data_IF_153214422324
#
_entry.id   IF_153214422324
#
_cell.length_a   1.000
_cell.length_b   1.000
_cell.length_c   1.000
_cell.angle_alpha   90.00
_cell.angle_beta   90.00
_cell.angle_gamma   90.00
#
_symmetry.space_group_name_H-M   'P 1'
#
loop_
_entity.id
_entity.type
_entity.pdbx_description
1 polymer ?
#
# COMPACT_ATOMS: atom_id res chain seq x y z
N UNK A 1 4.71 24.82 -42.34
CA UNK A 1 5.40 25.16 -41.34
C UNK A 1 4.77 24.91 -39.94
N UNK A 2 3.55 24.17 -39.44
CA UNK A 2 2.63 23.90 -38.28
C UNK A 2 3.88 23.15 -37.00
N UNK A 3 3.74 23.93 -36.38
CA UNK A 3 4.11 23.94 -35.12
C UNK A 3 3.53 22.43 -34.12
N UNK A 4 4.28 21.06 -34.36
CA UNK A 4 3.80 20.29 -33.21
C UNK A 4 3.50 20.72 -31.77
N UNK A 5 2.19 20.69 -31.53
CA UNK A 5 2.08 20.94 -29.94
C UNK A 5 1.43 19.14 -29.30
N UNK A 6 2.77 18.91 -28.59
CA UNK A 6 2.42 17.52 -28.27
C UNK A 6 1.49 17.77 -26.78
N UNK A 7 0.47 18.11 -26.73
CA UNK A 7 -0.64 17.88 -26.02
C UNK A 7 -0.41 16.96 -25.32
N UNK A 8 0.16 18.22 -23.96
CA UNK A 8 0.55 17.07 -22.36
C UNK A 8 -1.04 16.71 -21.85
N UNK A 9 -1.44 15.94 -21.77
CA UNK A 9 -2.52 15.02 -21.58
C UNK A 9 -2.25 15.66 -20.09
N UNK A 10 -2.21 16.30 -19.32
CA UNK A 10 -2.73 16.72 -17.68
C UNK A 10 -3.82 15.56 -17.48
N UNK A 11 -2.86 14.77 -16.76
CA UNK A 11 -3.83 13.57 -16.16
C UNK A 11 -3.83 14.38 -14.44
N UNK A 12 -5.40 14.46 -14.23
CA UNK A 12 -5.06 15.66 -12.71
C UNK A 12 -4.93 14.48 -11.74
N UNK A 13 -4.81 12.95 -11.77
CA UNK A 13 -4.25 11.96 -10.25
C UNK A 13 -2.95 11.85 -10.24
N UNK A 14 -2.18 11.93 -11.60
CA UNK A 14 -0.76 11.75 -11.72
C UNK A 14 -0.19 13.25 -11.03
N UNK A 15 -0.68 14.11 -11.47
CA UNK A 15 -0.08 15.83 -10.64
C UNK A 15 -0.87 15.66 -9.20
N UNK A 16 -2.11 15.17 -9.03
CA UNK A 16 -2.38 14.95 -7.19
C UNK A 16 -1.12 13.85 -6.18
N UNK A 17 -1.03 12.71 -7.03
CA UNK A 17 -0.15 12.18 -6.54
C UNK A 17 1.14 13.10 -6.45
N UNK A 18 1.57 13.89 -7.17
CA UNK A 18 2.42 14.01 -6.99
C UNK A 18 2.92 15.54 -5.89
N UNK A 19 1.81 15.82 -5.97
CA UNK A 19 1.73 17.31 -4.74
C UNK A 19 1.48 16.08 -3.05
N UNK A 20 0.73 15.29 -3.21
CA UNK A 20 0.45 14.27 -2.18
C UNK A 20 2.19 13.71 -1.67
N UNK A 21 2.85 13.33 -2.55
CA UNK A 21 4.51 12.56 -2.51
C UNK A 21 5.52 13.99 -1.89
N UNK A 22 5.02 15.07 -2.37
CA UNK A 22 6.21 16.08 -1.99
C UNK A 22 5.96 16.68 -0.77
N UNK A 23 4.63 16.65 -0.30
CA UNK A 23 3.68 17.32 1.11
C UNK A 23 4.00 16.03 1.83
N UNK A 24 4.44 14.90 1.43
CA UNK A 24 4.81 14.04 2.50
C UNK A 24 6.16 13.78 2.27
N UNK A 25 6.80 14.33 1.80
CA UNK A 25 8.89 14.57 1.94
C UNK A 25 9.12 12.69 0.44
N UNK A 26 8.06 12.31 0.08
CA UNK A 26 8.64 11.11 -0.50
C UNK A 26 8.46 11.40 -2.14
N UNK A 27 9.09 9.93 -3.05
CA UNK A 27 8.75 10.30 -4.45
C UNK A 27 8.79 8.68 -4.78
N UNK A 28 7.81 8.42 -5.51
CA UNK A 28 6.86 7.35 -6.02
C UNK A 28 7.94 6.24 -6.72
N UNK A 29 7.99 5.39 -6.14
CA UNK A 29 8.59 3.99 -6.84
C UNK A 29 7.75 3.04 -7.36
N UNK A 30 7.82 3.05 -8.81
CA UNK A 30 6.46 1.93 -9.23
C UNK A 30 7.02 0.21 -8.83
N UNK A 31 6.16 -0.08 -8.56
CA UNK A 31 5.86 -1.89 -8.72
C UNK A 31 5.62 -2.20 -9.83
N UNK A 32 5.77 -3.86 -9.98
CA UNK A 32 5.44 -4.44 -10.56
C UNK A 32 3.67 -4.45 -10.50
N UNK A 33 2.65 -4.60 -11.59
CA UNK A 33 0.97 -4.33 -11.78
C UNK A 33 0.76 -5.57 -11.45
N UNK A 34 1.36 -6.40 -10.53
CA UNK A 34 0.77 -7.92 -10.43
C UNK A 34 -0.69 -7.79 -9.18
N UNK A 35 -1.01 -9.07 -8.49
CA UNK A 35 -1.57 -8.97 -7.24
C UNK A 35 -0.65 -8.90 -6.40
N UNK A 36 0.40 -8.91 -6.45
CA UNK A 36 1.57 -8.96 -5.16
C UNK A 36 1.38 -7.15 -4.84
N UNK A 37 1.12 -6.11 -5.50
CA UNK A 37 1.59 -5.12 -5.53
C UNK A 37 1.84 -4.04 -4.28
N UNK A 38 0.42 -4.51 -3.45
CA UNK A 38 0.87 -4.05 -1.88
C UNK A 38 1.46 -4.53 -1.44
N UNK A 39 2.17 -6.21 -1.16
CA UNK A 39 3.33 -6.53 -0.44
C UNK A 39 4.47 -6.53 -0.79
N UNK A 40 4.37 -5.82 -2.12
CA UNK A 40 5.96 -5.60 -3.08
C UNK A 40 6.14 -3.45 -2.69
N UNK A 41 5.08 -2.91 -2.31
CA UNK A 41 5.05 -1.54 -2.42
C UNK A 41 5.63 -1.64 -0.53
N UNK A 42 5.17 -2.46 0.40
CA UNK A 42 5.48 -2.61 1.59
C UNK A 42 6.68 -3.09 1.73
N UNK A 43 7.30 -3.81 1.35
CA UNK A 43 8.49 -4.48 0.69
C UNK A 43 9.32 -3.64 0.92
N UNK A 44 9.18 -2.54 -0.38
CA UNK A 44 10.34 -1.13 -0.84
C UNK A 44 9.87 -0.77 0.51
N UNK A 45 8.98 -0.30 1.19
CA UNK A 45 8.93 0.48 2.45
C UNK A 45 10.38 0.07 3.82
N UNK A 46 9.82 -1.25 4.06
CA UNK A 46 10.75 -1.83 4.82
C UNK A 46 12.65 -2.34 4.40
N UNK A 47 12.52 -3.00 3.00
CA UNK A 47 13.72 -3.38 2.47
C UNK A 47 15.03 -2.31 1.52
N UNK A 48 13.57 -1.51 0.99
CA UNK A 48 14.48 -0.95 -0.08
C UNK A 48 14.61 -1.72 -1.50
N UNK A 49 13.63 -2.98 -0.99
CA UNK A 49 13.50 -4.02 -2.74
C UNK A 49 12.18 -4.37 -2.58
N UNK A 50 11.50 -4.69 -3.53
CA UNK A 50 10.43 -5.29 -3.71
C UNK A 50 10.65 -7.20 -3.87
N UNK A 51 11.44 -7.66 -3.43
CA UNK A 51 11.84 -8.77 -4.12
C UNK A 51 11.38 -9.71 -2.87
N UNK A 52 11.15 -9.42 -1.48
CA UNK A 52 10.92 -9.52 -0.32
C UNK A 52 9.54 -9.75 0.11
N UNK A 53 8.78 -9.50 -0.90
CA UNK A 53 7.23 -9.25 -0.79
C UNK A 53 6.69 -10.37 -0.30
N UNK A 54 6.94 -12.01 -1.25
CA UNK A 54 6.98 -13.37 -0.19
C UNK A 54 6.81 -13.44 0.67
N UNK A 55 7.94 -12.90 1.49
CA UNK A 55 8.26 -12.96 3.01
C UNK A 55 7.31 -11.87 3.69
N UNK A 56 6.74 -10.58 3.23
CA UNK A 56 5.98 -9.76 3.73
C UNK A 56 4.63 -10.53 3.51
N UNK A 57 4.11 -10.96 2.57
CA UNK A 57 2.84 -11.62 2.75
C UNK A 57 2.58 -12.51 3.95
N UNK A 58 3.73 -13.62 3.51
CA UNK A 58 4.12 -14.90 4.71
C UNK A 58 3.40 -14.05 6.58
N UNK A 59 4.58 -13.36 6.51
CA UNK A 59 4.51 -12.87 7.90
C UNK A 59 3.19 -12.28 8.19
N UNK A 60 2.48 -11.37 7.37
CA UNK A 60 1.30 -10.71 7.53
C UNK A 60 0.35 -12.17 7.64
N UNK A 61 0.14 -12.73 6.64
CA UNK A 61 -0.34 -13.91 6.90
C UNK A 61 -0.65 -14.75 8.05
N UNK A 62 0.58 -14.98 8.54
CA UNK A 62 1.10 -15.40 9.56
C UNK A 62 0.65 -14.90 11.02
N UNK A 63 0.53 -13.07 11.00
CA UNK A 63 0.36 -12.84 11.95
C UNK A 63 -1.72 -12.79 11.70
N UNK A 64 -2.25 -13.00 10.29
CA UNK A 64 -3.98 -13.65 10.75
C UNK A 64 -4.08 -14.53 11.43
N UNK A 65 -3.36 -15.61 10.82
CA UNK A 65 -4.01 -16.94 11.50
C UNK A 65 -4.04 -17.03 13.31
N UNK A 66 -3.18 -15.89 13.62
CA UNK A 66 -2.63 -15.82 15.27
C UNK A 66 -3.41 -15.33 16.03
N UNK A 67 -4.26 -14.18 14.98
CA UNK A 67 -5.15 -13.28 15.93
C UNK A 67 -6.36 -13.30 15.01
N UNK A 68 -7.03 -14.40 14.94
CA UNK A 68 -8.30 -14.52 14.33
C UNK A 68 -9.82 -13.03 14.85
N UNK A 69 -9.65 -13.35 16.13
CA UNK A 69 -10.39 -12.18 16.74
C UNK A 69 -10.31 -11.36 16.74
N UNK A 70 -9.38 -10.69 16.02
CA UNK A 70 -8.99 -9.15 15.68
C UNK A 70 -9.68 -8.70 14.27
N UNK A 71 -9.51 -9.90 13.67
CA UNK A 71 -9.56 -9.30 12.40
C UNK A 71 -11.09 -9.66 11.59
N UNK A 72 -11.21 -10.93 12.31
CA UNK A 72 -12.30 -11.67 11.34
C UNK A 72 -13.84 -10.76 11.53
N UNK A 73 -14.15 -9.83 12.29
CA UNK A 73 -15.16 -8.55 12.12
C UNK A 73 -15.08 -7.77 10.71
N UNK A 74 -13.61 -7.70 10.24
CA UNK A 74 -13.69 -6.86 8.88
C UNK A 74 -13.57 -7.02 7.87
N UNK A 75 -13.40 -8.84 7.77
CA UNK A 75 -13.98 -9.53 6.67
C UNK A 75 -15.22 -9.68 5.94
N UNK A 76 -14.67 -8.69 4.73
CA UNK A 76 -16.59 -8.08 4.37
C UNK A 76 -16.75 -9.64 3.43
N UNK A 77 -18.49 -9.41 3.39
CA UNK A 77 -19.18 -10.30 2.47
C UNK A 77 -19.87 -11.64 2.96
N UNK A 78 -19.70 -12.27 4.43
CA UNK A 78 -20.18 -13.10 4.75
C UNK A 78 -18.96 -14.29 4.32
N UNK A 79 -17.65 -14.00 4.20
CA UNK A 79 -16.95 -14.78 3.98
C UNK A 79 -15.86 -15.34 4.98
N UNK A 80 -15.80 -16.58 5.51
CA UNK A 80 -15.50 -17.60 6.74
C UNK A 80 -13.64 -16.94 6.29
N UNK A 81 -13.58 -16.45 7.95
CA UNK A 81 -12.49 -15.53 8.31
C UNK A 81 -11.01 -16.84 7.54
N UNK A 82 -11.22 -17.96 7.79
CA UNK A 82 -9.91 -19.15 7.56
C UNK A 82 -10.01 -19.53 6.20
N UNK A 83 -10.83 -18.94 5.21
CA UNK A 83 -11.12 -18.86 3.86
C UNK A 83 -10.23 -17.40 3.07
N UNK A 84 -10.62 -16.31 3.77
CA UNK A 84 -10.37 -15.20 3.28
C UNK A 84 -8.47 -15.36 3.78
N UNK A 85 -7.88 -16.11 4.80
CA UNK A 85 -6.90 -16.10 5.15
C UNK A 85 -6.18 -17.03 3.77
N UNK A 86 -6.88 -18.05 3.78
CA UNK A 86 -6.24 -19.10 2.85
C UNK A 86 -6.13 -18.58 1.42
N UNK A 87 -7.27 -17.54 0.83
CA UNK A 87 -7.35 -16.76 -0.15
C UNK A 87 -5.97 -15.37 -0.23
N UNK A 88 -6.08 -14.68 0.64
CA UNK A 88 -4.87 -14.22 1.03
C UNK A 88 -3.37 -14.59 0.79
N UNK A 89 -3.21 -16.03 1.93
CA UNK A 89 -2.12 -16.88 1.57
C UNK A 89 -1.51 -16.79 0.08
N UNK A 90 -2.28 -17.30 -1.16
CA UNK A 90 -1.84 -17.32 -2.23
C UNK A 90 -1.21 -16.22 -3.00
N UNK A 91 0.03 -16.70 -3.77
CA UNK A 91 0.82 -15.84 -4.65
C UNK A 91 0.18 -14.91 -5.57
N UNK A 92 0.07 -13.92 -6.13
CA UNK A 92 -0.56 -12.84 -6.57
C UNK A 92 -2.24 -12.68 -6.44
N UNK A 93 -2.76 -12.88 -5.49
CA UNK A 93 -3.70 -12.53 -4.57
C UNK A 93 -3.86 -11.14 -3.74
N UNK A 94 -4.36 -10.05 -4.35
CA UNK A 94 -4.61 -8.61 -3.98
C UNK A 94 -4.67 -8.46 -2.53
N UNK A 95 -3.84 -7.66 -1.84
CA UNK A 95 -3.96 -7.48 -0.54
C UNK A 95 -5.08 -6.04 -0.50
N UNK A 96 -5.74 -6.14 1.24
CA UNK A 96 -6.85 -4.95 0.96
C UNK A 96 -6.72 -4.44 2.74
N UNK A 97 -7.13 -3.18 3.09
CA UNK A 97 -7.51 -2.58 4.45
C UNK A 97 -6.71 -3.77 5.75
N UNK A 98 -7.61 -5.08 5.67
CA UNK A 98 -7.16 -5.76 6.97
C UNK A 98 -5.92 -6.25 6.79
N UNK A 99 -5.06 -6.31 5.53
CA UNK A 99 -3.63 -6.78 5.52
C UNK A 99 -2.69 -5.35 5.74
N UNK A 100 -3.07 -4.79 5.17
CA UNK A 100 -2.50 -3.17 6.13
C UNK A 100 -2.68 -3.10 7.60
N UNK A 101 -3.78 -3.85 8.39
CA UNK A 101 -3.53 -3.36 9.28
C UNK A 101 -2.82 -4.03 10.30
N UNK A 102 -3.00 -5.98 9.59
CA UNK A 102 -2.33 -6.84 10.24
C UNK A 102 -0.44 -6.87 9.84
N UNK A 103 -0.05 -5.66 8.65
CA UNK A 103 1.32 -5.64 8.40
C UNK A 103 1.80 -4.69 9.97
N UNK A 104 0.74 -3.18 10.09
CA UNK A 104 1.27 -2.59 11.32
C UNK A 104 1.29 -3.27 12.66
N UNK A 105 0.48 -4.29 13.04
CA UNK A 105 0.79 -4.80 14.12
C UNK A 105 1.78 -6.20 14.00
N UNK A 106 1.81 -6.49 13.42
CA UNK A 106 3.15 -7.38 12.71
C UNK A 106 4.42 -7.17 12.65
N UNK A 107 4.73 -5.77 11.80
CA UNK A 107 6.11 -5.00 11.80
C UNK A 107 6.30 -4.10 13.00
N UNK A 108 5.13 -3.73 13.48
CA UNK A 108 5.24 -2.68 14.57
C UNK A 108 5.57 -1.42 13.83
N UNK A 109 4.85 -1.22 12.65
CA UNK A 109 5.92 -0.31 11.90
C UNK A 109 4.53 0.30 11.40
N UNK A 110 4.05 1.64 11.67
CA UNK A 110 2.81 2.74 10.68
C UNK A 110 2.93 2.28 9.14
N UNK A 111 1.42 2.21 8.31
CA UNK A 111 1.51 2.51 6.73
C UNK A 111 0.67 4.03 6.58
N UNK A 112 1.32 4.38 6.10
CA UNK A 112 0.92 5.61 5.45
C UNK A 112 0.18 5.37 3.75
N UNK A 113 -1.59 5.22 3.89
CA UNK A 113 -1.70 4.88 2.27
C UNK A 113 -1.80 6.57 1.53
N UNK A 114 -0.99 6.94 0.53
CA UNK A 114 -1.77 8.49 -0.30
C UNK A 114 -2.55 7.85 -1.13
N UNK A 115 -3.66 8.35 -1.69
CA UNK A 115 -4.48 7.77 -2.67
C UNK A 115 -4.57 9.19 -3.99
N UNK A 116 -4.77 8.75 -4.62
CA UNK A 116 -5.54 9.58 -6.34
C UNK A 116 -7.28 9.74 -6.00
N UNK A 117 -7.59 9.56 -4.93
CA UNK A 117 -9.30 9.09 -4.52
C UNK A 117 -9.33 10.70 -4.23
N UNK A 118 -10.38 11.96 -4.75
CA UNK A 118 -10.76 12.91 -4.06
C UNK A 118 -11.38 13.39 -2.48
N UNK A 119 -11.82 12.33 -1.85
CA UNK A 119 -12.35 12.44 -0.89
C UNK A 119 -11.43 11.68 0.24
N UNK A 120 -10.54 10.57 0.06
CA UNK A 120 -9.66 10.10 1.30
C UNK A 120 -8.28 9.89 0.40
N UNK A 121 -7.89 11.33 0.53
CA UNK A 121 -6.48 11.14 -0.51
C UNK A 121 -5.48 10.77 0.78
N UNK A 122 -5.40 10.03 2.25
CA UNK A 122 -4.35 10.11 2.32
C UNK A 122 -5.08 9.13 4.30
N UNK A 123 -5.08 7.68 4.08
CA UNK A 123 -4.88 6.49 4.95
C UNK A 123 -4.46 6.28 5.93
N UNK A 124 -4.21 6.26 7.14
CA UNK A 124 -3.15 5.99 7.97
C UNK A 124 -3.45 4.44 9.08
N UNK A 125 -2.52 3.44 8.57
CA UNK A 125 -2.54 2.59 9.88
C UNK A 125 -1.42 2.80 10.52
N UNK A 126 -1.88 3.48 12.04
CA UNK A 126 -0.25 3.58 12.78
C UNK A 126 -0.72 4.32 14.11
N UNK A 127 -0.13 3.88 15.13
CA UNK A 127 -0.54 4.15 16.54
C UNK A 127 -0.24 5.82 16.39
N UNK A 128 -1.11 6.08 17.12
CA UNK A 128 -0.82 7.87 17.44
C UNK A 128 0.46 7.95 17.92
N UNK A 129 1.87 9.35 17.63
CA UNK A 129 2.33 9.69 17.72
C UNK A 129 3.36 8.98 17.09
N UNK A 130 3.35 7.89 16.11
CA UNK A 130 4.30 7.03 15.23
C UNK A 130 4.34 7.72 13.72
N UNK A 131 3.70 8.60 13.54
CA UNK A 131 3.78 9.49 12.23
C UNK A 131 5.24 9.64 11.19
N UNK A 132 6.35 9.65 11.91
CA UNK A 132 7.78 9.69 11.30
C UNK A 132 8.56 8.37 11.42
N UNK A 133 7.92 7.56 11.48
CA UNK A 133 8.95 6.59 11.24
C UNK A 133 7.69 5.49 10.19
N UNK A 134 7.02 6.16 9.74
CA UNK A 134 5.58 5.02 8.97
C UNK A 134 6.13 4.78 7.42
N UNK A 135 6.10 4.26 6.69
CA UNK A 135 6.15 3.49 5.59
C UNK A 135 5.04 4.00 4.85
N UNK A 136 5.75 4.52 4.06
CA UNK A 136 4.49 5.72 3.13
C UNK A 136 3.99 5.04 2.05
N UNK A 137 3.21 4.23 1.38
CA UNK A 137 2.59 3.96 -0.46
C UNK A 137 1.61 4.42 -0.85
N UNK A 138 1.69 4.35 -2.15
CA UNK A 138 1.10 4.87 -3.04
C UNK A 138 -0.46 4.34 -3.86
N UNK A 139 -1.44 4.63 -3.65
CA UNK A 139 -2.49 3.98 -4.43
C UNK A 139 -3.00 4.66 -5.64
N UNK A 140 -3.61 3.83 -6.28
CA UNK A 140 -4.36 4.76 -7.81
C UNK A 140 -5.35 3.32 -8.24
N UNK A 141 -6.28 4.45 -8.32
CA UNK A 141 -7.70 4.29 -9.10
C UNK A 141 -8.18 2.70 -8.09
N UNK A 142 -7.56 2.82 -7.03
CA UNK A 142 -8.68 1.84 -5.73
C UNK A 142 -8.04 0.27 -6.41
N UNK A 143 -7.00 0.33 -7.11
CA UNK A 143 -6.67 -1.14 -8.05
C UNK A 143 -5.11 -1.34 -7.89
N UNK A 144 -4.04 -0.28 -7.69
CA UNK A 144 -2.49 -0.80 -7.92
C UNK A 144 -1.88 -0.11 -6.34
N UNK A 145 -0.95 0.02 -5.90
CA UNK A 145 -0.06 0.32 -5.10
C UNK A 145 1.28 0.42 -5.87
N UNK A 146 2.02 1.55 -5.29
CA UNK A 146 3.33 1.72 -5.57
C UNK A 146 4.38 2.38 -4.24
N UNK A 147 5.38 1.60 -4.21
CA UNK A 147 6.16 1.72 -3.11
C UNK A 147 6.81 3.33 -2.85
N UNK A 148 7.17 4.14 -1.81
CA UNK A 148 8.29 5.74 -1.94
C UNK A 148 8.91 5.20 -1.59
N UNK A 149 10.18 6.01 -1.69
CA UNK A 149 11.33 6.45 -0.98
C UNK A 149 11.45 7.66 -0.66
N UNK A 150 11.94 8.00 0.67
CA UNK A 150 12.32 9.75 1.11
C UNK A 150 12.54 10.19 0.14
N UNK A 151 12.55 11.48 -0.29
CA UNK A 151 13.57 12.72 -0.75
C UNK A 151 14.76 12.98 0.54
N UNK A 152 15.72 12.59 0.32
CA UNK A 152 16.75 12.90 0.83
C UNK A 152 16.62 14.96 0.89
N UNK A 153 16.82 15.37 2.32
CA UNK A 153 17.44 16.46 2.65
C UNK A 153 18.69 16.72 2.16
#
# INVERSE_FOLDING_TARGET
RRRMIFRMIFQPRQQRMQDLCARYNCEEVPTQGDGNCQFRALSLGLYRSEDRHAEVRANIVQHLRENPEIYAGFVEGCEVFADYVNRISRDGEWGDEVTLRAFEQSYRRGVRVLSDNEQNSVINHMREGSQEDAITITHYGEVHYNGTKPIRA
#
